data_IF_504506786092
#
_entry.id   IF_504506786092
#
_cell.length_a   1.000
_cell.length_b   1.000
_cell.length_c   1.000
_cell.angle_alpha   90.00
_cell.angle_beta   90.00
_cell.angle_gamma   90.00
#
_symmetry.space_group_name_H-M   'P 1'
#
loop_
_entity.id
_entity.type
_entity.pdbx_description
1 polymer ?
#
# COMPACT_ATOMS: atom_id res chain seq x y z
N UNK A 1 -11.36 -12.98 -1.09
CA UNK A 1 -10.54 -13.24 0.08
C UNK A 1 -9.65 -12.47 0.38
N UNK A 2 -8.40 -12.17 -0.69
CA UNK A 2 -7.40 -11.29 0.53
C UNK A 2 -7.48 -9.41 0.76
N UNK A 3 -8.55 -8.61 0.02
CA UNK A 3 -9.41 -7.66 -0.15
C UNK A 3 -10.00 -7.57 1.07
N UNK A 4 -10.68 -8.60 1.27
CA UNK A 4 -12.13 -8.53 2.43
C UNK A 4 -11.19 -8.77 3.49
N UNK A 5 -10.09 -9.16 3.50
CA UNK A 5 -9.25 -9.51 4.99
C UNK A 5 -8.86 -7.96 5.71
N UNK A 6 -7.99 -7.22 4.52
CA UNK A 6 -7.81 -5.74 4.82
C UNK A 6 -8.36 -4.99 4.99
N UNK A 7 -9.67 -5.14 4.43
CA UNK A 7 -11.00 -4.12 5.40
C UNK A 7 -11.26 -4.09 6.57
N UNK A 8 -10.96 -6.09 6.91
CA UNK A 8 -11.62 -5.82 8.21
C UNK A 8 -10.18 -5.64 8.95
N UNK A 9 -9.45 -5.96 9.13
CA UNK A 9 -7.91 -5.85 9.49
C UNK A 9 -8.01 -4.35 9.93
N UNK A 10 -8.13 -3.25 9.16
CA UNK A 10 -8.42 -1.65 9.23
C UNK A 10 -9.54 -1.23 10.48
N UNK A 11 -10.67 -2.30 10.16
CA UNK A 11 -11.47 -1.88 10.58
C UNK A 11 -11.56 -2.28 12.18
N UNK A 12 -10.55 -3.09 12.83
CA UNK A 12 -10.20 -3.26 14.25
C UNK A 12 -9.26 -2.38 14.50
N UNK A 13 -8.65 -1.70 13.57
CA UNK A 13 -7.68 -1.25 14.04
C UNK A 13 -7.93 -0.01 14.17
N UNK A 14 -8.89 0.57 13.50
CA UNK A 14 -9.97 2.07 13.71
C UNK A 14 -10.53 1.98 15.15
N UNK A 15 -11.18 0.90 15.00
CA UNK A 15 -11.92 0.13 17.00
C UNK A 15 -10.68 0.62 17.65
N UNK A 16 -9.55 0.23 17.66
CA UNK A 16 -8.57 0.18 18.89
C UNK A 16 -8.25 1.56 19.06
N UNK A 17 -8.31 2.50 17.80
CA UNK A 17 -7.74 3.76 17.91
C UNK A 17 -8.90 4.53 18.75
N UNK A 18 -10.68 4.22 18.87
CA UNK A 18 -11.14 4.91 19.37
C UNK A 18 -11.69 4.35 20.84
N UNK A 19 -10.80 3.13 20.85
CA UNK A 19 -11.02 2.79 22.55
C UNK A 19 -10.00 3.51 23.17
N UNK A 20 -8.52 3.55 22.66
CA UNK A 20 -7.67 4.60 23.57
C UNK A 20 -7.25 5.71 23.34
N UNK A 21 -7.94 6.07 24.02
CA UNK A 21 -7.77 7.76 23.90
C UNK A 21 -7.18 7.64 24.91
N UNK A 22 -7.22 7.80 26.36
CA UNK A 22 -6.48 8.27 27.70
C UNK A 22 -4.84 8.65 27.73
N UNK A 23 -4.05 8.05 26.77
CA UNK A 23 -2.94 8.40 26.65
C UNK A 23 -2.53 9.35 25.32
N UNK A 24 -2.22 10.41 25.39
CA UNK A 24 -2.02 11.45 24.43
C UNK A 24 -0.73 10.82 23.29
N UNK A 25 0.30 10.11 24.16
CA UNK A 25 1.41 9.73 22.97
C UNK A 25 1.15 8.43 22.27
N UNK A 26 0.51 7.08 22.89
CA UNK A 26 -0.25 6.17 22.71
C UNK A 26 -1.51 6.49 21.34
N UNK A 27 -2.14 7.83 21.83
CA UNK A 27 -3.01 8.10 20.62
C UNK A 27 -2.67 8.20 19.55
N UNK A 28 -1.85 9.48 19.35
CA UNK A 28 -0.68 9.70 18.39
C UNK A 28 -0.14 8.52 17.57
N UNK A 29 0.56 7.56 18.06
CA UNK A 29 0.84 6.11 17.74
C UNK A 29 0.49 5.49 16.48
N UNK A 30 -1.03 5.50 17.73
CA UNK A 30 -2.22 4.26 17.12
C UNK A 30 -2.62 5.65 15.16
N UNK A 31 -2.78 6.92 15.93
CA UNK A 31 -3.09 7.60 14.80
C UNK A 31 -2.29 7.75 13.27
N UNK A 32 -1.09 7.77 13.75
CA UNK A 32 0.03 7.51 12.63
C UNK A 32 -0.38 5.94 11.78
N UNK A 33 -0.24 5.79 12.54
CA UNK A 33 -0.07 3.81 11.99
C UNK A 33 -1.75 4.03 11.15
N UNK A 34 -3.20 4.76 11.87
CA UNK A 34 -4.62 4.26 11.28
C UNK A 34 -4.27 5.36 9.75
N UNK A 35 -3.45 6.40 9.58
CA UNK A 35 -3.02 7.21 8.54
C UNK A 35 -2.36 6.57 7.34
N UNK A 36 -1.49 5.65 8.19
CA UNK A 36 -0.44 5.03 7.25
C UNK A 36 -1.53 3.82 6.56
N UNK A 37 -2.06 3.15 6.98
CA UNK A 37 -2.75 1.85 6.42
C UNK A 37 -3.82 2.48 5.34
N UNK A 38 -4.75 3.61 5.96
CA UNK A 38 -5.57 4.23 5.20
C UNK A 38 -5.14 4.82 3.50
N UNK A 39 -4.02 4.79 3.75
CA UNK A 39 -3.11 5.07 1.65
C UNK A 39 -3.47 3.68 1.33
N UNK A 40 -2.95 2.35 1.93
CA UNK A 40 -3.58 0.98 1.02
C UNK A 40 -5.10 0.44 1.06
N UNK A 41 -5.99 0.93 1.77
CA UNK A 41 -7.41 1.45 1.56
C UNK A 41 -7.92 2.09 0.76
N UNK A 42 -7.86 3.40 0.55
CA UNK A 42 -7.96 4.40 -0.01
C UNK A 42 -7.78 3.73 -1.67
N UNK A 43 -6.66 3.48 -1.97
CA UNK A 43 -6.08 3.26 -3.25
C UNK A 43 -6.84 1.59 -3.83
N UNK A 44 -6.87 0.75 -2.58
CA UNK A 44 -7.85 -0.16 -3.15
C UNK A 44 -9.40 -0.08 -3.75
N UNK A 45 -10.30 0.84 -2.50
CA UNK A 45 -11.06 1.65 -2.97
C UNK A 45 -11.10 2.55 -4.12
N UNK A 46 -10.56 2.99 -4.90
CA UNK A 46 -10.20 3.63 -5.89
C UNK A 46 -10.26 2.72 -6.87
N UNK A 47 -9.72 1.57 -6.67
CA UNK A 47 -9.47 0.81 -7.72
C UNK A 47 -10.39 0.01 -8.48
N UNK A 48 -11.43 -0.12 -7.18
CA UNK A 48 -12.58 -0.85 -7.05
C UNK A 48 -14.18 -0.25 -8.26
N UNK A 49 -14.18 1.38 -7.58
CA UNK A 49 -14.99 2.43 -8.24
C UNK A 49 -14.68 2.95 -9.23
N UNK A 50 -13.09 2.95 -9.47
CA UNK A 50 -12.94 3.71 -10.95
C UNK A 50 -12.58 2.54 -12.13
N UNK A 51 -12.59 0.46 -11.85
CA UNK A 51 -12.11 0.10 -12.31
C UNK A 51 -12.39 -0.20 -13.31
N UNK A 52 -13.09 0.26 -14.65
CA UNK A 52 -13.37 0.53 -16.11
C UNK A 52 -12.78 1.63 -16.33
N UNK A 53 -11.73 2.90 -15.97
CA UNK A 53 -11.05 3.74 -16.40
C UNK A 53 -10.03 3.34 -16.28
N UNK A 54 -9.79 2.34 -15.69
CA UNK A 54 -8.77 1.55 -15.36
C UNK A 54 -8.23 0.34 -16.55
N UNK A 55 -9.35 -0.28 -16.84
CA UNK A 55 -9.07 -1.33 -17.95
C UNK A 55 -9.38 -0.29 -19.34
N UNK A 56 -10.09 1.10 -19.23
CA UNK A 56 -10.09 1.63 -20.66
C UNK A 56 -8.60 2.22 -20.88
N UNK A 57 -7.64 2.39 -19.88
CA UNK A 57 -6.31 2.86 -20.20
C UNK A 57 -5.71 1.85 -20.60
N UNK A 58 -6.14 0.51 -19.90
CA UNK A 58 -4.66 -0.53 -20.02
C UNK A 58 -5.48 -1.11 -21.36
N UNK A 59 -6.54 -1.18 -22.17
CA UNK A 59 -6.99 -2.05 -23.35
C UNK A 59 -6.41 -0.39 -24.37
N UNK A 60 -5.94 0.78 -24.08
CA UNK A 60 -6.64 1.33 -25.46
C UNK A 60 -4.66 1.32 -26.09
N UNK A 61 -3.74 0.77 -25.02
CA UNK A 61 -2.19 0.04 -26.18
C UNK A 61 -2.56 -1.04 -27.06
N UNK A 62 -3.82 -1.74 -27.16
CA UNK A 62 -4.13 -3.31 -28.02
C UNK A 62 -4.08 -2.82 -29.10
N UNK A 63 -4.74 -1.19 -29.98
CA UNK A 63 -4.18 -1.07 -31.15
C UNK A 63 -3.12 0.24 -31.31
N UNK A 64 -2.26 -0.32 -31.47
CA UNK A 64 -1.38 0.65 -31.59
C UNK A 64 -0.96 0.97 -33.68
N UNK A 65 -0.69 2.35 -33.60
CA UNK A 65 -0.02 2.98 -34.78
C UNK A 65 1.33 2.14 -34.98
N UNK A 66 1.26 1.93 -36.12
CA UNK A 66 2.71 1.53 -36.63
C UNK A 66 2.66 2.26 -38.16
N UNK A 67 4.15 2.54 -38.26
CA UNK A 67 4.38 2.99 -39.76
C UNK A 67 6.17 1.73 -40.40
N UNK A 68 5.58 1.18 -41.75
CA UNK A 68 6.38 -0.08 -41.81
C UNK A 68 8.10 0.58 -41.96
N UNK A 69 8.67 1.64 -41.95
CA UNK A 69 9.53 2.50 -41.93
C UNK A 69 10.30 2.76 -40.93
N UNK A 70 9.42 3.19 -40.03
CA UNK A 70 9.62 3.13 -38.22
C UNK A 70 9.39 2.38 -37.49
N UNK A 71 8.73 0.92 -38.20
CA UNK A 71 8.61 -0.40 -37.28
C UNK A 71 9.56 -0.62 -36.05
N UNK A 72 11.08 -0.61 -36.45
CA UNK A 72 12.18 -1.17 -35.55
C UNK A 72 12.77 -0.17 -34.52
N UNK A 73 12.74 1.47 -34.67
CA UNK A 73 13.02 2.01 -33.90
C UNK A 73 11.88 2.18 -33.10
N UNK A 74 10.05 1.37 -33.42
CA UNK A 74 9.53 1.81 -32.56
C UNK A 74 9.25 0.96 -31.51
N UNK A 75 10.06 -0.46 -32.08
CA UNK A 75 10.09 -2.02 -31.56
C UNK A 75 11.53 -1.63 -30.48
N UNK A 76 12.57 -0.56 -30.62
CA UNK A 76 12.99 -0.93 -29.66
C UNK A 76 13.11 -0.22 -28.46
N UNK A 77 12.50 1.25 -28.57
CA UNK A 77 11.65 2.05 -27.12
C UNK A 77 10.82 1.20 -26.88
N UNK A 78 10.09 0.48 -27.25
CA UNK A 78 8.84 -0.11 -26.70
C UNK A 78 9.76 -1.39 -25.89
N UNK A 79 10.76 -1.99 -26.29
CA UNK A 79 11.70 -3.08 -25.41
C UNK A 79 12.28 -2.23 -24.25
N UNK A 80 13.07 -1.06 -24.72
CA UNK A 80 13.38 0.01 -23.80
C UNK A 80 12.89 0.21 -22.73
N UNK A 81 11.16 0.67 -23.20
CA UNK A 81 10.15 1.20 -22.12
C UNK A 81 10.22 -0.17 -21.13
N UNK A 82 9.65 -1.27 -21.58
CA UNK A 82 9.27 -2.36 -20.95
C UNK A 82 10.35 -2.64 -19.72
N UNK A 83 11.56 -2.90 -20.46
CA UNK A 83 12.82 -3.30 -18.96
C UNK A 83 12.91 -2.49 -18.18
N UNK A 84 12.59 -0.88 -18.06
CA UNK A 84 12.62 -0.18 -16.98
C UNK A 84 11.23 -0.10 -16.22
N UNK A 85 9.95 -0.29 -16.64
CA UNK A 85 9.16 -0.41 -16.38
C UNK A 85 9.17 -1.93 -14.91
N UNK A 86 9.70 -2.79 -15.89
CA UNK A 86 10.18 -4.04 -15.20
C UNK A 86 10.91 -3.87 -13.67
N UNK A 87 12.04 -3.40 -14.30
CA UNK A 87 12.88 -2.96 -12.91
C UNK A 87 12.63 -1.86 -11.87
N UNK A 88 11.26 -0.87 -12.31
CA UNK A 88 10.85 -0.19 -11.00
C UNK A 88 10.23 -0.76 -10.34
N UNK A 89 9.06 -2.14 -11.02
CA UNK A 89 8.56 -3.31 -10.05
C UNK A 89 9.56 -3.94 -9.21
N UNK A 90 10.50 -4.27 -9.65
CA UNK A 90 11.02 -5.31 -8.71
C UNK A 90 11.96 -4.17 -7.78
N UNK A 91 12.46 -3.09 -8.14
CA UNK A 91 12.91 -2.55 -7.23
C UNK A 91 11.74 -1.91 -5.82
N UNK A 92 10.63 -1.92 -6.08
CA UNK A 92 10.01 -1.34 -5.41
C UNK A 92 9.02 -1.94 -4.29
N UNK A 93 8.95 -3.33 -5.59
CA UNK A 93 8.93 -4.79 -4.38
C UNK A 93 9.80 -5.35 -3.59
N UNK A 94 10.80 -5.25 -4.05
CA UNK A 94 11.84 -5.83 -2.84
C UNK A 94 11.78 -4.81 -1.70
N UNK A 95 11.79 -3.25 -1.64
CA UNK A 95 12.06 -2.30 -0.68
C UNK A 95 10.76 -2.19 -0.04
N UNK A 96 9.13 -2.92 -0.65
CA UNK A 96 8.07 -3.39 0.25
C UNK A 96 8.28 -4.30 1.24
N UNK A 97 9.08 -5.71 0.79
CA UNK A 97 9.21 -6.83 1.15
C UNK A 97 10.35 -6.56 2.63
N UNK A 98 11.47 -5.72 1.96
CA UNK A 98 12.24 -5.15 2.99
C UNK A 98 11.45 -4.63 4.48
N UNK A 99 10.50 -3.86 4.06
CA UNK A 99 9.86 -2.42 4.93
C UNK A 99 8.75 -4.04 5.78
N UNK A 100 8.22 -4.82 5.47
CA UNK A 100 7.73 -6.07 6.42
C UNK A 100 8.70 -6.67 7.06
N UNK A 101 9.77 -6.98 6.50
CA UNK A 101 10.73 -7.86 7.44
C UNK A 101 11.18 -6.74 8.44
N UNK A 102 11.58 -5.69 8.15
CA UNK A 102 12.17 -4.64 9.30
C UNK A 102 10.64 -4.63 10.21
N UNK A 103 9.46 -4.16 9.97
CA UNK A 103 8.30 -4.16 11.08
C UNK A 103 8.49 -5.55 11.65
N UNK A 104 8.23 -6.44 11.03
CA UNK A 104 8.27 -7.77 12.18
C UNK A 104 9.46 -8.14 12.88
N UNK A 105 10.63 -7.37 12.66
CA UNK A 105 12.09 -7.46 13.33
C UNK A 105 11.61 -6.73 14.83
N UNK A 106 11.31 -5.52 13.91
CA UNK A 106 11.09 -4.65 15.20
C UNK A 106 10.20 -4.99 16.53
N UNK A 107 8.66 -5.38 16.22
CA UNK A 107 7.98 -6.08 17.05
C UNK A 107 8.22 -7.67 17.72
N UNK A 108 9.21 -8.29 16.98
CA UNK A 108 9.73 -9.13 17.93
C UNK A 108 10.64 -9.06 18.98
N UNK A 109 11.09 -8.05 18.57
CA UNK A 109 12.25 -7.38 19.91
C UNK A 109 12.05 -6.78 20.35
N UNK A 110 10.86 -6.41 20.56
CA UNK A 110 10.31 -5.29 21.95
C UNK A 110 9.25 -6.10 22.70
N UNK A 111 9.50 -5.66 23.73
CA UNK A 111 8.21 -6.63 25.23
C UNK A 111 6.79 -6.31 25.01
N UNK A 112 6.31 -7.22 24.82
CA UNK A 112 4.48 -7.55 24.82
C UNK A 112 4.23 -6.61 26.02
N UNK A 113 4.79 -5.53 26.56
CA UNK A 113 3.69 -4.93 28.32
C UNK A 113 2.77 -3.71 27.53
N UNK A 114 1.78 -4.23 27.76
CA UNK A 114 0.44 -3.34 27.72
C UNK A 114 0.53 -2.77 29.07
N UNK A 115 1.26 -1.55 28.93
CA UNK A 115 0.74 -0.47 30.08
C UNK A 115 -0.45 0.11 30.27
N UNK A 116 -1.31 -0.20 30.99
CA UNK A 116 -2.68 0.31 31.31
C UNK A 116 -2.32 1.68 31.85
N UNK A 117 -3.21 3.06 31.19
CA UNK A 117 -2.57 4.14 32.30
C UNK A 117 -3.79 4.31 33.52
N UNK A 118 -3.90 3.73 34.45
CA UNK A 118 -4.79 3.70 35.65
C UNK A 118 -5.79 5.53 35.67
N UNK A 119 -7.36 5.14 35.26
CA UNK A 119 -7.80 6.62 35.13
C UNK A 119 -8.22 7.33 36.22
N UNK A 120 -7.58 6.74 37.55
CA UNK A 120 -7.45 7.10 38.90
C UNK A 120 -6.40 8.13 39.24
N UNK A 121 -5.57 8.06 38.49
CA UNK A 121 -3.87 9.06 38.55
C UNK A 121 -3.71 10.01 37.82
N UNK A 122 -4.36 11.12 38.20
CA UNK A 122 -3.80 12.32 37.49
C UNK A 122 -2.51 12.94 37.54
#
# INVERSE_FOLDING_TARGET
>A
MTTFSVYIQYAFLVCFLILETYNADEMAAVTITTLFFLHSVTKFTYFAFRSKYFYRTLGAWNQVNSHPLFAESNARHRATALSRMRKLLMVIGCVTILAVFSWTTVTFLDDPVWDKTDPDNV
#
